data_IF_078981520026
#
_entry.id   IF_078981520026
#
_cell.length_a   1.000
_cell.length_b   1.000
_cell.length_c   1.000
_cell.angle_alpha   90.00
_cell.angle_beta   90.00
_cell.angle_gamma   90.00
#
_symmetry.space_group_name_H-M   'P 1'
#
loop_
_entity.id
_entity.type
_entity.pdbx_description
1 polymer ?
#
# COMPACT_ATOMS: atom_id res chain seq x y z
N UNK A 1 20.97 -2.71 -10.56
CA UNK A 1 19.86 -2.22 -10.64
C UNK A 1 19.26 -1.37 -10.32
N UNK A 2 18.08 -0.82 -10.62
CA UNK A 2 17.14 0.41 -10.13
C UNK A 2 16.30 0.08 -8.65
N UNK A 3 15.78 0.94 -8.21
CA UNK A 3 15.30 0.55 -6.77
C UNK A 3 13.86 -0.05 -7.81
N UNK A 4 13.27 0.31 -8.28
CA UNK A 4 11.85 -0.28 -8.91
C UNK A 4 12.23 -1.61 -9.44
N UNK A 5 13.55 -1.83 -10.18
CA UNK A 5 13.84 -3.24 -10.53
C UNK A 5 14.16 -4.15 -9.49
N UNK A 6 14.69 -3.78 -8.60
CA UNK A 6 14.73 -4.51 -7.17
C UNK A 6 14.05 -4.92 -6.68
N UNK A 7 12.80 -4.30 -6.81
CA UNK A 7 11.49 -4.25 -5.76
C UNK A 7 10.86 -5.59 -6.65
N UNK A 8 10.75 -5.18 -8.21
CA UNK A 8 9.99 -6.13 -8.62
C UNK A 8 10.81 -7.73 -8.50
N UNK A 9 12.11 -7.36 -8.47
CA UNK A 9 12.89 -8.88 -8.53
C UNK A 9 12.00 -9.85 -6.94
N UNK A 10 12.37 -8.78 -5.35
CA UNK A 10 12.43 -9.44 -4.44
C UNK A 10 10.80 -9.96 -4.60
N UNK A 11 9.93 -9.28 -4.83
CA UNK A 11 8.63 -9.68 -5.16
C UNK A 11 8.21 -10.88 -6.14
N UNK A 12 9.30 -11.30 -7.73
CA UNK A 12 9.00 -12.23 -8.36
C UNK A 12 9.65 -13.63 -7.47
N UNK A 13 10.77 -13.03 -6.98
CA UNK A 13 11.37 -14.34 -5.47
C UNK A 13 10.49 -14.43 -4.82
N UNK A 14 9.43 -14.07 -4.11
CA UNK A 14 9.13 -14.10 -3.38
C UNK A 14 7.44 -14.83 -3.76
N UNK A 15 7.66 -14.68 -5.31
CA UNK A 15 6.12 -15.57 -5.68
C UNK A 15 6.62 -16.99 -6.46
N UNK A 16 7.98 -17.36 -5.90
CA UNK A 16 8.60 -18.70 -6.43
C UNK A 16 7.62 -19.51 -5.53
N UNK A 17 7.75 -19.19 -3.92
CA UNK A 17 7.15 -19.96 -3.29
C UNK A 17 5.59 -19.86 -2.89
N UNK A 18 4.88 -19.43 -4.25
CA UNK A 18 3.71 -19.97 -3.96
C UNK A 18 2.58 -19.34 -3.08
N UNK A 19 2.91 -18.17 -2.66
CA UNK A 19 2.38 -17.93 -1.59
C UNK A 19 0.79 -17.73 -1.89
N UNK A 20 0.19 -17.69 -0.32
CA UNK A 20 -1.32 -17.17 -0.38
C UNK A 20 -1.33 -15.95 0.41
N UNK A 21 -0.64 -15.18 1.06
CA UNK A 21 -0.20 -14.01 1.52
C UNK A 21 1.05 -13.21 1.33
N UNK A 22 1.12 -12.13 1.01
CA UNK A 22 2.13 -11.35 0.38
C UNK A 22 2.40 -10.37 1.51
N UNK A 23 3.48 -9.79 2.18
CA UNK A 23 3.47 -8.87 2.91
C UNK A 23 4.69 -8.08 2.13
N UNK A 24 4.34 -6.66 1.59
CA UNK A 24 5.01 -5.81 1.24
C UNK A 24 5.67 -4.90 2.46
N UNK A 25 6.94 -4.68 2.72
CA UNK A 25 7.00 -3.14 3.80
C UNK A 25 7.78 -2.37 2.93
N UNK A 26 7.17 -0.98 2.87
CA UNK A 26 7.26 0.23 2.08
C UNK A 26 8.00 -0.43 0.60
N UNK A 27 6.68 -0.34 0.13
CA UNK A 27 7.47 -1.32 -1.27
C UNK A 27 7.41 0.23 -2.18
N UNK A 28 7.01 1.49 -1.47
CA UNK A 28 6.76 2.92 -2.62
C UNK A 28 7.75 3.82 -2.19
N UNK A 29 8.69 3.21 -1.10
CA UNK A 29 9.99 4.43 -0.27
C UNK A 29 10.79 4.44 -1.24
N UNK A 30 11.25 5.52 -1.68
CA UNK A 30 12.50 6.37 -2.59
C UNK A 30 12.26 6.26 -4.25
N UNK A 31 10.88 6.05 -4.24
CA UNK A 31 10.89 5.45 -5.83
C UNK A 31 9.96 6.76 -6.75
N UNK A 32 10.42 6.87 -7.97
CA UNK A 32 9.36 7.95 -8.62
C UNK A 32 8.05 7.32 -9.06
N UNK A 33 7.42 8.37 -9.30
CA UNK A 33 5.85 8.43 -9.92
C UNK A 33 5.71 7.80 -10.48
N UNK A 34 6.22 6.91 -11.45
CA UNK A 34 6.26 6.26 -12.93
C UNK A 34 6.15 4.72 -12.23
N UNK A 35 7.58 4.37 -11.47
CA UNK A 35 7.81 3.06 -10.69
C UNK A 35 6.50 3.34 -9.74
N UNK A 36 6.26 3.66 -9.58
CA UNK A 36 4.98 3.58 -7.99
C UNK A 36 3.67 3.06 -8.62
N UNK A 37 3.13 3.89 -9.47
CA UNK A 37 2.06 3.38 -10.58
C UNK A 37 2.37 1.92 -11.34
N UNK A 38 3.29 1.50 -11.83
CA UNK A 38 4.04 0.01 -12.17
C UNK A 38 3.22 -1.11 -11.13
N UNK A 39 4.17 -0.34 -10.10
CA UNK A 39 4.17 -1.21 -8.36
C UNK A 39 2.52 -1.57 -8.34
N UNK A 40 1.72 -0.49 -7.81
CA UNK A 40 0.14 -0.72 -7.68
C UNK A 40 -0.48 -1.40 -8.78
N UNK A 41 -0.49 -1.50 -10.44
CA UNK A 41 -0.55 -2.68 -10.84
C UNK A 41 0.01 -3.60 -10.86
N UNK A 42 0.61 -3.81 -10.33
CA UNK A 42 1.63 -4.95 -10.07
C UNK A 42 0.97 -6.02 -8.96
N UNK A 43 0.56 -4.78 -7.76
CA UNK A 43 -0.29 -5.51 -6.76
C UNK A 43 -1.70 -5.49 -6.83
N UNK A 44 -2.13 -5.21 -7.51
CA UNK A 44 -3.74 -5.26 -7.65
C UNK A 44 -3.82 -6.51 -8.95
N UNK A 45 -3.20 -6.49 -9.35
CA UNK A 45 -3.49 -7.99 -10.39
C UNK A 45 -3.06 -9.20 -9.93
N UNK A 46 -2.21 -8.79 -8.68
CA UNK A 46 -1.26 -10.27 -7.95
C UNK A 46 -2.73 -10.64 -7.61
N UNK A 47 -3.31 -9.42 -6.79
CA UNK A 47 -4.37 -9.91 -6.40
C UNK A 47 -5.82 -10.42 -6.78
N UNK A 48 -5.82 -9.89 -8.27
CA UNK A 48 -7.24 -10.20 -9.27
C UNK A 48 -7.05 -11.52 -9.55
N UNK A 49 -5.84 -11.85 -9.78
CA UNK A 49 -5.23 -13.35 -11.46
C UNK A 49 -4.40 -14.37 -10.85
N UNK A 50 -4.04 -13.93 -9.58
CA UNK A 50 -3.41 -14.74 -9.20
C UNK A 50 -4.09 -15.71 -7.23
N UNK A 51 -5.14 -14.51 -7.02
CA UNK A 51 -5.95 -15.21 -5.66
C UNK A 51 -4.86 -14.95 -4.36
N UNK A 52 -3.79 -14.09 -4.45
CA UNK A 52 -3.11 -13.65 -3.43
C UNK A 52 -3.91 -12.43 -2.21
N UNK A 53 -3.24 -11.98 -1.30
CA UNK A 53 -3.81 -11.52 -0.38
C UNK A 53 -2.71 -10.48 -0.08
N UNK A 54 -2.92 -9.15 0.01
CA UNK A 54 -1.73 -8.53 0.33
C UNK A 54 -1.81 -7.84 1.13
N UNK A 55 -0.64 -7.71 2.07
CA UNK A 55 -0.91 -6.78 3.32
C UNK A 55 0.56 -5.52 3.04
N UNK A 56 0.05 -4.60 3.20
CA UNK A 56 1.37 -3.31 2.75
C UNK A 56 1.09 -2.57 3.81
N UNK A 57 2.59 -2.31 4.27
CA UNK A 57 2.86 -1.12 4.94
C UNK A 57 3.45 -0.13 4.35
N UNK A 58 3.06 1.14 4.71
CA UNK A 58 3.53 1.96 3.92
C UNK A 58 3.89 3.62 4.43
N UNK A 59 4.68 4.62 4.73
CA UNK A 59 3.96 5.93 5.15
C UNK A 59 3.37 7.00 3.73
N UNK A 60 3.60 6.07 2.78
CA UNK A 60 3.14 7.18 1.77
C UNK A 60 1.59 7.05 1.37
N UNK A 61 0.89 7.71 2.11
CA UNK A 61 -0.46 7.09 2.43
C UNK A 61 -1.47 7.46 1.07
N UNK A 62 -1.37 8.25 0.09
CA UNK A 62 -1.71 8.45 -0.96
C UNK A 62 -1.36 7.04 -2.26
N UNK A 63 -0.47 6.33 -1.79
CA UNK A 63 0.21 5.79 -2.90
C UNK A 63 -1.11 4.32 -2.38
N UNK A 64 -0.31 4.01 -1.17
CA UNK A 64 -0.72 2.68 -0.45
C UNK A 64 -2.84 2.88 -0.41
N UNK A 65 -3.19 4.11 -0.55
CA UNK A 65 -4.73 4.17 -0.60
C UNK A 65 -5.74 4.05 -1.83
N UNK A 66 -4.33 4.11 -3.10
CA UNK A 66 -4.76 4.14 -4.27
C UNK A 66 -4.92 2.03 -5.04
N UNK A 67 -4.77 1.42 -3.97
CA UNK A 67 -4.40 0.52 -4.75
C UNK A 67 -4.69 -0.31 -3.55
N UNK A 68 -5.58 -0.19 -2.49
CA UNK A 68 -6.00 -1.72 -1.34
C UNK A 68 -7.20 -1.21 -1.13
N UNK A 69 -7.88 -2.63 -1.05
CA UNK A 69 -9.10 -2.35 -0.68
C UNK A 69 -9.64 -1.80 0.94
N UNK A 70 -8.87 -2.25 1.60
CA UNK A 70 -9.20 -1.57 3.27
C UNK A 70 -7.60 -1.34 3.95
N UNK A 71 -7.69 -0.07 4.64
CA UNK A 71 -6.82 -0.02 5.42
C UNK A 71 -6.84 0.16 6.59
N UNK A 72 -6.15 0.21 7.32
CA UNK A 72 -5.66 0.70 8.97
C UNK A 72 -4.40 1.66 9.37
N UNK A 73 -5.23 2.68 10.06
CA UNK A 73 -4.05 3.84 10.44
C UNK A 73 -4.00 3.61 11.65
N UNK A 74 -2.44 3.69 12.14
CA UNK A 74 -1.68 3.69 13.53
C UNK A 74 -1.11 4.69 14.19
N UNK A 75 -1.28 4.91 15.04
CA UNK A 75 -0.94 5.93 15.81
C UNK A 75 -0.72 5.53 17.47
N UNK A 76 0.54 5.72 17.93
CA UNK A 76 0.98 5.56 19.25
C UNK A 76 0.59 4.03 19.75
N UNK A 77 0.92 3.53 18.85
CA UNK A 77 0.34 1.52 18.90
C UNK A 77 -0.79 1.30 19.08
N UNK A 78 -1.57 2.30 18.32
CA UNK A 78 -2.91 2.02 18.70
C UNK A 78 -3.58 1.85 17.22
N UNK A 79 -4.66 1.44 16.87
CA UNK A 79 -5.78 1.10 15.89
C UNK A 79 -6.33 2.83 15.89
N UNK A 80 -6.17 3.69 15.41
CA UNK A 80 -7.03 5.14 15.19
C UNK A 80 -7.94 4.74 14.38
N UNK A 81 -8.06 4.42 13.24
CA UNK A 81 -8.92 4.31 11.95
C UNK A 81 -8.72 3.13 10.76
N UNK A 82 -9.86 2.53 10.82
CA UNK A 82 -9.97 1.55 10.14
C UNK A 82 -11.13 1.56 9.02
N UNK A 83 -11.19 0.96 7.30
CA UNK A 83 -12.12 0.98 6.41
C UNK A 83 -11.50 0.78 5.20
N UNK A 84 -12.41 1.26 4.02
CA UNK A 84 -11.67 1.66 2.97
C UNK A 84 -11.14 2.63 2.61
N UNK A 85 -10.18 2.97 1.53
CA UNK A 85 -9.88 4.66 1.30
C UNK A 85 -10.49 5.70 1.41
N UNK A 86 -11.78 5.54 0.63
CA UNK A 86 -12.73 6.63 0.89
C UNK A 86 -13.29 6.94 2.74
N UNK A 87 -13.53 6.01 3.63
CA UNK A 87 -14.14 6.07 4.70
C UNK A 87 -12.77 6.92 5.65
N UNK A 88 -11.70 6.43 5.16
CA UNK A 88 -10.52 7.11 5.97
C UNK A 88 -10.00 8.28 5.45
N UNK A 89 -10.37 8.75 4.40
CA UNK A 89 -10.22 10.10 4.04
C UNK A 89 -10.95 11.34 4.68
N UNK A 90 -12.33 10.73 4.83
CA UNK A 90 -13.27 11.26 5.96
C UNK A 90 -13.52 11.45 7.25
N UNK A 91 -12.46 9.96 7.44
CA UNK A 91 -12.09 9.95 9.27
C UNK A 91 -11.38 11.10 10.41
N UNK A 92 -11.87 11.80 10.98
CA UNK A 92 -11.21 13.00 11.67
C UNK A 92 -10.25 12.25 12.57
N UNK A 93 -10.22 10.52 13.30
CA UNK A 93 -9.08 10.87 13.89
C UNK A 93 -7.77 10.56 12.76
N UNK A 94 -8.20 9.75 11.48
CA UNK A 94 -7.41 9.43 10.88
C UNK A 94 -6.49 10.64 10.27
N UNK A 95 -7.34 11.52 9.97
CA UNK A 95 -7.08 12.98 9.55
C UNK A 95 -5.98 13.81 10.41
N UNK A 96 -6.29 13.48 11.43
CA UNK A 96 -5.85 14.42 12.35
C UNK A 96 -4.29 13.55 13.23
N UNK A 97 -4.53 11.95 12.89
CA UNK A 97 -3.18 11.40 12.97
C UNK A 97 -2.07 11.74 11.78
N UNK A 98 -2.71 11.22 11.02
CA UNK A 98 -2.16 10.87 9.41
C UNK A 98 -1.97 12.31 8.27
N UNK A 99 -3.05 12.50 7.86
CA UNK A 99 -3.78 12.52 6.72
C UNK A 99 -3.85 14.52 6.63
N UNK A 100 -4.02 15.25 7.88
CA UNK A 100 -4.35 16.41 7.44
C UNK A 100 -5.73 16.54 7.11
N UNK A 101 -6.19 18.07 7.16
CA UNK A 101 -7.39 18.52 6.51
C UNK A 101 -7.67 18.36 4.98
N UNK A 102 -6.35 18.86 4.12
CA UNK A 102 -6.56 18.64 2.85
C UNK A 102 -5.86 17.57 2.23
N UNK A 103 -5.83 16.30 2.54
CA UNK A 103 -5.47 15.12 2.22
C UNK A 103 -6.10 14.63 1.17
N UNK A 104 -5.80 14.54 -0.32
CA UNK A 104 -6.56 13.89 -1.15
C UNK A 104 -5.79 12.77 -1.94
N UNK A 105 -6.64 11.57 -2.04
CA UNK A 105 -6.11 10.33 -2.68
C UNK A 105 -5.72 10.64 -4.22
N UNK A 106 -6.41 11.35 -4.72
CA UNK A 106 -5.71 12.14 -5.95
C UNK A 106 -5.09 13.20 -6.10
#
# INVERSE_FOLDING_TARGET
LSGGQKKKLVIAIALLGEPKILLLDEPFAALDLMTIKMLQEIIVNLQNESNISIILCDHQARDLLNCVDTAMVLSNCKIVANGTPSELVNNNKAKSAYFGNTFKIN
#
